data_IF_432171066687
#
_entry.id   IF_432171066687
#
_cell.length_a   1.000
_cell.length_b   1.000
_cell.length_c   1.000
_cell.angle_alpha   90.00
_cell.angle_beta   90.00
_cell.angle_gamma   90.00
#
_symmetry.space_group_name_H-M   'P 1'
#
loop_
_entity.id
_entity.type
_entity.pdbx_description
1 polymer ?
#
# COMPACT_ATOMS: atom_id res chain seq x y z
N UNK A 1 3.45 29.81 14.55
CA UNK A 1 3.32 29.96 13.04
C UNK A 1 3.13 28.45 12.85
N UNK A 2 1.93 27.77 12.65
CA UNK A 2 1.81 26.32 12.52
C UNK A 2 0.46 26.17 11.81
N UNK A 3 -0.33 27.03 10.72
CA UNK A 3 -1.60 26.83 10.66
C UNK A 3 -1.02 27.18 8.49
N UNK A 4 -0.41 27.29 8.11
CA UNK A 4 0.23 26.87 6.84
C UNK A 4 0.30 25.93 6.27
N UNK A 5 0.62 24.85 7.20
CA UNK A 5 1.28 23.68 6.88
C UNK A 5 0.06 22.63 6.53
N UNK A 6 -0.23 22.82 7.57
CA UNK A 6 -1.73 21.72 7.38
C UNK A 6 -3.03 21.85 6.35
N UNK A 7 -2.97 23.29 5.90
CA UNK A 7 -3.93 23.71 4.22
C UNK A 7 -3.10 22.94 3.31
N UNK A 8 -1.99 23.32 3.47
CA UNK A 8 -1.08 22.73 2.17
C UNK A 8 -0.93 21.70 1.78
N UNK A 9 -0.67 20.51 3.05
CA UNK A 9 -0.77 19.21 3.47
C UNK A 9 -2.24 18.79 2.98
N UNK A 10 -3.26 18.91 3.43
CA UNK A 10 -4.59 18.92 2.90
C UNK A 10 -4.68 18.68 1.32
N UNK A 11 -4.35 19.62 0.93
CA UNK A 11 -4.39 20.54 -0.70
C UNK A 11 -3.83 19.38 -1.32
N UNK A 12 -2.11 19.17 -0.58
CA UNK A 12 -1.63 17.82 -1.97
C UNK A 12 -2.09 16.83 -1.23
N UNK A 13 -2.48 16.17 -0.08
CA UNK A 13 -3.63 14.88 -0.30
C UNK A 13 -4.35 14.94 -1.12
N UNK A 14 -5.33 16.06 -0.65
CA UNK A 14 -6.52 16.33 -2.03
C UNK A 14 -6.01 16.29 -3.74
N UNK A 15 -5.04 16.81 -4.31
CA UNK A 15 -4.66 16.75 -5.05
C UNK A 15 -3.78 15.80 -5.68
N UNK A 16 -3.46 14.66 -4.81
CA UNK A 16 -2.60 13.50 -4.83
C UNK A 16 -3.71 12.82 -5.55
N UNK A 17 -4.64 12.56 -4.33
CA UNK A 17 -5.80 11.65 -5.16
C UNK A 17 -7.11 11.81 -5.96
N UNK A 18 -6.83 13.68 -6.74
CA UNK A 18 -8.12 14.24 -7.53
C UNK A 18 -7.50 13.94 -8.64
N UNK A 19 -6.02 13.98 -8.77
CA UNK A 19 -5.23 14.81 -10.06
C UNK A 19 -5.55 13.14 -10.58
N UNK A 20 -5.23 11.88 -10.30
CA UNK A 20 -5.44 10.75 -10.80
C UNK A 20 -6.63 10.56 -11.42
N UNK A 21 -8.23 11.06 -11.33
CA UNK A 21 -9.31 9.94 -11.37
C UNK A 21 -10.64 10.67 -11.43
N UNK A 22 -10.65 11.99 -11.45
CA UNK A 22 -11.96 12.35 -11.47
C UNK A 22 -12.69 12.60 -13.03
N UNK A 23 -11.51 12.60 -14.18
CA UNK A 23 -12.40 12.72 -15.64
C UNK A 23 -13.02 11.31 -16.17
N UNK A 24 -11.83 9.92 -15.41
CA UNK A 24 -11.87 8.70 -16.01
C UNK A 24 -12.70 7.89 -14.99
N UNK A 25 -13.29 8.50 -13.83
CA UNK A 25 -14.51 8.04 -13.11
C UNK A 25 -15.78 8.44 -13.81
N UNK A 26 -16.02 10.07 -13.85
CA UNK A 26 -16.90 10.20 -15.31
C UNK A 26 -16.98 9.75 -15.89
N UNK A 27 -16.04 9.17 -16.70
CA UNK A 27 -16.14 8.59 -17.89
C UNK A 27 -16.97 6.95 -17.98
N UNK A 28 -16.48 6.48 -16.89
CA UNK A 28 -16.86 5.43 -16.45
C UNK A 28 -18.48 5.41 -15.76
N UNK A 29 -19.08 6.18 -14.73
CA UNK A 29 -19.82 6.41 -14.52
C UNK A 29 -21.13 6.80 -15.47
N UNK A 30 -20.80 7.53 -16.56
CA UNK A 30 -22.12 7.65 -18.26
C UNK A 30 -21.71 6.29 -18.66
N UNK A 31 -20.50 5.49 -19.00
CA UNK A 31 -20.67 4.39 -19.82
C UNK A 31 -21.08 3.16 -18.53
N UNK A 32 -21.63 3.04 -17.61
CA UNK A 32 -22.48 2.08 -16.93
C UNK A 32 -23.69 2.89 -17.08
N UNK A 33 -23.78 4.14 -16.69
CA UNK A 33 -25.41 4.74 -17.08
C UNK A 33 -26.04 3.80 -18.13
N UNK A 34 -25.29 3.91 -19.70
CA UNK A 34 -25.48 3.75 -20.94
C UNK A 34 -25.75 2.26 -20.98
N UNK A 35 -24.57 1.22 -20.24
CA UNK A 35 -24.88 -0.15 -20.30
C UNK A 35 -26.40 -0.60 -19.75
N UNK A 36 -26.03 -0.12 -18.77
CA UNK A 36 -27.24 -0.11 -17.76
C UNK A 36 -28.71 0.28 -18.59
N UNK A 37 -28.74 0.98 -18.99
CA UNK A 37 -29.82 1.02 -20.02
C UNK A 37 -30.36 0.20 -21.36
N UNK A 38 -28.89 -0.06 -22.01
CA UNK A 38 -28.69 -0.96 -23.40
C UNK A 38 -29.96 -2.21 -22.55
N UNK A 39 -29.18 -2.53 -21.68
CA UNK A 39 -29.10 -3.89 -20.93
C UNK A 39 -31.20 -4.48 -20.46
N UNK A 40 -31.76 -3.29 -20.17
CA UNK A 40 -32.97 -2.86 -20.35
C UNK A 40 -33.71 -2.82 -21.49
N UNK A 41 -33.03 -2.46 -22.60
CA UNK A 41 -33.84 -2.23 -23.44
C UNK A 41 -33.94 -3.24 -24.51
N UNK A 42 -32.53 -4.45 -24.32
CA UNK A 42 -32.63 -5.85 -24.91
C UNK A 42 -33.50 -6.60 -23.87
N UNK A 43 -34.22 -6.15 -22.60
CA UNK A 43 -34.88 -7.08 -22.12
C UNK A 43 -36.43 -6.91 -22.75
N UNK A 44 -36.71 -5.96 -22.90
CA UNK A 44 -38.23 -5.13 -23.63
C UNK A 44 -38.13 -6.00 -25.19
N UNK A 45 -36.64 -5.82 -26.21
CA UNK A 45 -36.47 -6.04 -27.03
C UNK A 45 -36.99 -8.19 -27.20
N UNK A 46 -36.55 -8.59 -25.97
CA UNK A 46 -36.24 -10.11 -26.28
C UNK A 46 -38.26 -10.64 -25.76
N UNK A 47 -38.78 -9.61 -25.02
CA UNK A 47 -39.93 -9.93 -24.68
C UNK A 47 -40.87 -9.77 -26.02
N UNK A 48 -40.86 -8.88 -26.78
CA UNK A 48 -41.44 -8.68 -27.84
C UNK A 48 -40.91 -9.43 -28.96
N UNK A 49 -40.01 -10.38 -29.13
CA UNK A 49 -39.62 -11.12 -30.13
C UNK A 49 -39.93 -12.50 -29.90
N UNK A 50 -40.16 -12.32 -28.70
CA UNK A 50 -40.94 -13.90 -27.99
C UNK A 50 -42.48 -14.02 -27.80
N UNK A 51 -42.84 -12.74 -28.02
CA UNK A 51 -44.34 -12.64 -28.42
C UNK A 51 -44.57 -12.43 -29.94
N UNK A 52 -43.90 -12.15 -30.66
CA UNK A 52 -44.10 -11.98 -32.24
C UNK A 52 -43.82 -13.69 -32.72
N UNK A 53 -42.82 -14.53 -32.03
CA UNK A 53 -42.94 -15.89 -32.22
C UNK A 53 -44.27 -16.39 -32.02
N UNK A 54 -44.45 -16.64 -30.51
CA UNK A 54 -45.72 -17.33 -30.84
C UNK A 54 -47.27 -16.93 -31.15
N UNK A 55 -47.26 -15.95 -31.87
CA UNK A 55 -47.84 -15.34 -32.71
C UNK A 55 -47.67 -15.68 -34.08
N UNK A 56 -47.17 -16.06 -34.40
CA UNK A 56 -46.74 -16.95 -35.91
C UNK A 56 -46.11 -15.85 -36.46
N UNK A 57 -45.72 -14.63 -36.49
CA UNK A 57 -45.14 -13.50 -37.40
C UNK A 57 -43.54 -13.68 -37.45
N UNK A 58 -42.97 -14.65 -36.78
CA UNK A 58 -41.47 -14.89 -36.83
C UNK A 58 -41.43 -16.21 -36.78
N UNK A 59 -40.55 -16.50 -38.01
CA UNK A 59 -39.92 -18.32 -37.85
C UNK A 59 -39.14 -18.16 -36.64
N UNK A 60 -39.38 -19.83 -36.37
CA UNK A 60 -38.63 -20.25 -35.32
C UNK A 60 -36.72 -20.15 -35.72
N UNK A 61 -36.72 -20.52 -37.09
CA UNK A 61 -34.72 -19.97 -37.02
C UNK A 61 -34.45 -18.87 -37.17
N UNK A 62 -35.23 -17.85 -37.30
CA UNK A 62 -34.98 -16.58 -36.90
C UNK A 62 -34.96 -15.65 -35.41
N UNK A 63 -35.90 -16.43 -34.67
CA UNK A 63 -35.95 -16.43 -32.90
C UNK A 63 -34.58 -17.03 -32.64
N UNK A 64 -34.28 -18.10 -32.99
CA UNK A 64 -33.56 -18.60 -32.15
C UNK A 64 -31.51 -17.92 -32.79
N UNK A 65 -31.49 -17.44 -33.82
CA UNK A 65 -30.53 -16.79 -34.24
C UNK A 65 -30.65 -15.22 -33.60
N UNK A 66 -31.85 -14.35 -33.14
CA UNK A 66 -31.68 -12.76 -32.48
C UNK A 66 -31.65 -13.61 -31.06
N UNK A 67 -32.29 -14.29 -30.50
CA UNK A 67 -32.01 -14.98 -28.87
C UNK A 67 -30.77 -15.23 -28.74
N UNK A 68 -29.83 -15.78 -29.55
CA UNK A 68 -28.26 -16.12 -29.28
C UNK A 68 -27.65 -14.74 -29.10
N UNK A 69 -27.80 -13.67 -30.05
CA UNK A 69 -27.32 -12.69 -30.50
C UNK A 69 -27.65 -11.38 -29.08
N UNK A 70 -28.68 -11.54 -28.52
CA UNK A 70 -29.23 -10.61 -27.56
C UNK A 70 -28.39 -11.30 -26.47
N UNK A 71 -28.51 -12.24 -25.96
CA UNK A 71 -28.21 -13.48 -24.83
C UNK A 71 -26.58 -12.96 -24.91
N UNK A 72 -26.27 -13.18 -26.18
CA UNK A 72 -24.27 -12.63 -26.08
C UNK A 72 -24.11 -11.35 -25.88
N UNK A 73 -25.21 -10.36 -26.54
CA UNK A 73 -24.34 -9.21 -25.93
C UNK A 73 -25.11 -8.74 -24.34
N UNK A 74 -26.19 -8.92 -23.73
CA UNK A 74 -26.78 -9.05 -22.42
C UNK A 74 -25.22 -9.35 -21.51
N UNK A 75 -24.60 -11.21 -21.64
CA UNK A 75 -23.57 -11.80 -21.06
C UNK A 75 -22.46 -10.65 -20.91
N UNK A 76 -22.15 -10.26 -22.21
CA UNK A 76 -21.15 -9.10 -22.30
C UNK A 76 -21.61 -7.49 -21.54
N UNK A 77 -22.45 -7.25 -21.58
CA UNK A 77 -22.80 -5.91 -20.88
C UNK A 77 -22.61 -6.04 -19.56
N UNK A 78 -23.30 -7.51 -18.56
CA UNK A 78 -23.51 -8.01 -17.51
C UNK A 78 -22.31 -8.28 -17.18
N UNK A 79 -21.24 -8.45 -17.51
CA UNK A 79 -19.51 -8.68 -17.51
C UNK A 79 -19.07 -7.19 -17.56
N UNK A 80 -19.18 -6.20 -18.18
CA UNK A 80 -19.07 -4.70 -18.24
C UNK A 80 -19.28 -3.97 -17.34
N UNK A 81 -20.34 -4.16 -16.64
CA UNK A 81 -21.30 -3.77 -15.96
C UNK A 81 -20.59 -4.00 -14.42
N UNK A 82 -20.86 -5.11 -14.38
CA UNK A 82 -20.05 -5.52 -12.85
C UNK A 82 -18.02 -4.72 -12.99
N UNK A 83 -17.36 -5.26 -14.03
CA UNK A 83 -16.36 -4.27 -13.85
C UNK A 83 -16.41 -3.02 -13.62
N UNK A 84 -17.21 -2.46 -14.10
CA UNK A 84 -17.35 -0.91 -13.58
C UNK A 84 -17.86 -0.57 -12.36
N UNK A 85 -18.42 -1.11 -11.78
CA UNK A 85 -19.11 -1.35 -10.53
C UNK A 85 -18.43 -1.54 -9.40
N UNK A 86 -17.30 -2.35 -10.00
CA UNK A 86 -16.13 -2.92 -9.05
C UNK A 86 -15.06 -1.72 -8.90
N UNK A 87 -15.09 -0.90 -10.01
CA UNK A 87 -13.88 -0.09 -10.00
C UNK A 87 -14.37 1.20 -10.05
N UNK A 88 -15.76 1.33 -9.88
CA UNK A 88 -16.22 2.72 -9.20
C UNK A 88 -16.42 2.36 -7.53
N UNK A 89 -16.92 1.11 -7.46
CA UNK A 89 -16.81 1.21 -5.47
C UNK A 89 -14.99 1.17 -4.87
N UNK A 90 -14.20 0.60 -5.60
CA UNK A 90 -12.81 0.64 -5.41
C UNK A 90 -12.34 2.35 -4.99
N UNK A 91 -12.92 3.18 -5.76
CA UNK A 91 -12.79 4.65 -6.56
C UNK A 91 -13.38 5.25 -5.25
N UNK A 92 -14.59 5.08 -4.35
CA UNK A 92 -15.34 5.28 -3.42
C UNK A 92 -14.87 5.18 -2.36
N UNK A 93 -14.41 3.76 -2.36
CA UNK A 93 -13.44 3.24 -0.87
C UNK A 93 -12.17 3.91 -1.02
N UNK A 94 -11.25 4.73 -1.70
CA UNK A 94 -10.28 5.46 -1.80
C UNK A 94 -10.79 7.03 -1.32
N UNK A 95 -11.95 7.29 -1.48
CA UNK A 95 -12.24 8.65 -1.78
C UNK A 95 -13.00 8.86 0.24
N UNK A 96 -13.51 7.77 0.69
CA UNK A 96 -14.04 7.77 1.79
C UNK A 96 -12.71 7.43 2.81
N UNK A 97 -11.40 6.78 2.55
CA UNK A 97 -10.62 6.70 2.86
C UNK A 97 -9.36 7.86 3.22
N UNK A 98 -9.34 9.17 1.88
CA UNK A 98 -8.31 10.62 2.65
C UNK A 98 -9.71 11.22 3.35
N UNK A 99 -10.53 11.03 3.19
CA UNK A 99 -11.49 11.48 4.06
C UNK A 99 -11.46 11.09 5.74
N UNK A 100 -11.23 9.69 6.17
CA UNK A 100 -10.75 9.59 6.93
C UNK A 100 -9.40 9.57 7.87
N UNK A 101 -8.31 9.70 6.77
CA UNK A 101 -7.06 9.93 6.89
C UNK A 101 -7.24 11.50 7.58
N UNK A 102 -7.40 12.55 6.90
CA UNK A 102 -7.46 13.93 7.69
C UNK A 102 -8.56 13.81 9.23
N UNK A 103 -9.64 13.03 9.12
CA UNK A 103 -9.93 13.33 10.49
C UNK A 103 -9.41 12.02 11.58
N UNK A 104 -8.20 11.34 10.93
CA UNK A 104 -7.30 10.57 12.05
C UNK A 104 -5.99 11.35 12.28
N UNK A 105 -5.76 12.49 11.21
CA UNK A 105 -4.59 13.45 11.44
C UNK A 105 -5.02 14.75 12.57
N UNK A 106 -6.38 14.98 12.35
CA UNK A 106 -7.05 16.01 13.48
C UNK A 106 -7.32 15.44 14.73
N UNK A 107 -7.36 14.10 15.01
CA UNK A 107 -7.38 12.89 16.22
C UNK A 107 -6.20 13.19 16.77
N UNK A 108 -4.74 13.09 16.11
CA UNK A 108 -4.01 12.98 16.51
C UNK A 108 -2.79 14.26 16.11
N UNK A 109 -3.56 15.49 16.20
CA UNK A 109 -2.16 16.67 15.98
C UNK A 109 -1.48 16.77 17.27
N UNK A 110 -2.28 17.26 18.30
CA UNK A 110 -1.64 17.35 19.51
C UNK A 110 -1.81 15.66 20.86
N UNK A 111 -0.23 15.55 20.58
CA UNK A 111 0.13 14.18 21.09
C UNK A 111 1.45 14.80 22.09
N UNK A 112 1.36 14.26 23.18
CA UNK A 112 2.98 14.39 24.15
C UNK A 112 3.74 13.12 23.61
N UNK A 113 2.80 11.90 23.38
CA UNK A 113 3.64 10.80 23.58
C UNK A 113 3.33 10.30 22.05
N UNK A 114 4.18 9.56 21.40
CA UNK A 114 3.83 8.59 20.52
C UNK A 114 3.80 7.41 20.74
N UNK A 115 2.42 6.97 20.71
CA UNK A 115 1.79 5.56 20.68
C UNK A 115 1.78 4.75 19.70
N UNK A 116 2.29 3.14 20.14
CA UNK A 116 2.14 1.90 18.69
C UNK A 116 0.98 2.00 17.89
N UNK A 117 -0.19 1.99 18.94
CA UNK A 117 -1.40 2.70 17.91
C UNK A 117 -1.51 3.07 17.37
N UNK A 118 -1.02 4.61 17.37
CA UNK A 118 -1.59 5.79 16.58
C UNK A 118 -0.43 5.08 15.39
N UNK A 119 0.49 4.39 15.28
CA UNK A 119 1.48 4.35 14.15
C UNK A 119 0.77 3.48 13.36
N UNK A 120 -0.08 2.01 13.95
CA UNK A 120 -0.21 1.04 12.94
C UNK A 120 -1.47 1.46 12.72
N UNK A 121 -2.45 2.51 13.29
CA UNK A 121 -3.53 3.25 12.78
C UNK A 121 -3.55 3.85 11.22
N UNK A 122 -1.91 4.83 11.31
CA UNK A 122 -1.78 5.39 10.03
C UNK A 122 -0.88 5.09 9.49
N UNK A 123 0.06 4.03 9.54
CA UNK A 123 1.34 3.36 8.41
C UNK A 123 0.02 2.13 8.32
N UNK A 124 0.43 1.88 6.89
CA UNK A 124 0.25 0.43 6.10
C UNK A 124 0.93 -0.34 6.66
N UNK A 125 2.27 0.02 5.48
CA UNK A 125 3.10 -0.84 5.84
C UNK A 125 4.63 0.14 5.82
N UNK A 126 6.01 -0.45 5.31
CA UNK A 126 7.34 0.06 5.44
C UNK A 126 8.33 -0.91 4.27
N UNK A 127 8.08 -0.69 3.61
CA UNK A 127 9.01 -1.31 2.84
C UNK A 127 10.30 -1.02 2.81
N UNK A 128 11.38 -1.86 3.26
CA UNK A 128 12.94 -1.38 3.24
C UNK A 128 13.81 -2.00 1.86
N UNK A 129 13.95 -0.86 1.27
CA UNK A 129 14.80 -2.03 0.17
C UNK A 129 16.25 -2.51 0.72
N UNK A 130 17.14 -2.98 -0.41
CA UNK A 130 17.89 -3.61 -0.30
C UNK A 130 19.02 -2.21 -0.26
N UNK A 131 20.22 -2.49 0.53
CA UNK A 131 21.43 -1.60 0.24
C UNK A 131 22.07 -1.59 -0.71
N UNK A 132 22.45 -0.27 -1.40
CA UNK A 132 22.68 -0.38 -2.90
C UNK A 132 24.49 -0.72 -2.56
N UNK A 133 25.23 0.26 -1.62
CA UNK A 133 26.50 -0.21 -1.04
C UNK A 133 26.82 -1.09 -0.06
N UNK A 134 27.31 -2.32 0.15
CA UNK A 134 28.18 -2.73 1.08
C UNK A 134 29.13 -2.45 1.29
N UNK A 135 29.96 -2.61 2.69
CA UNK A 135 31.31 -2.28 3.18
C UNK A 135 31.14 -1.03 4.20
N UNK A 136 30.64 0.24 3.34
CA UNK A 136 30.37 1.66 4.47
C UNK A 136 29.52 1.72 5.77
N UNK A 137 30.13 2.12 6.80
CA UNK A 137 29.08 2.57 7.86
C UNK A 137 27.70 3.41 7.25
N UNK A 138 28.03 4.25 6.17
CA UNK A 138 27.31 5.13 6.25
C UNK A 138 26.65 5.08 4.54
N UNK A 139 25.89 4.47 4.61
CA UNK A 139 25.42 3.39 3.57
C UNK A 139 23.98 4.39 3.28
N UNK A 140 23.31 4.92 2.16
CA UNK A 140 21.97 5.10 2.05
C UNK A 140 20.97 3.73 1.58
N UNK A 141 20.00 3.76 2.42
CA UNK A 141 19.50 2.74 2.50
C UNK A 141 17.58 3.19 2.02
N UNK A 142 16.91 3.11 1.00
CA UNK A 142 16.01 3.42 0.43
C UNK A 142 14.36 2.74 1.13
N UNK A 143 13.93 3.82 1.51
CA UNK A 143 12.92 3.32 2.52
C UNK A 143 11.16 4.12 1.79
N UNK A 144 10.16 2.91 1.61
CA UNK A 144 8.88 3.42 1.16
C UNK A 144 8.01 3.08 2.32
N UNK A 145 7.52 4.71 2.95
CA UNK A 145 6.16 4.24 3.78
C UNK A 145 4.77 4.37 3.13
N UNK A 146 4.24 3.21 3.57
CA UNK A 146 2.75 3.26 2.90
C UNK A 146 1.77 4.12 3.68
N UNK A 147 0.67 4.73 3.43
CA UNK A 147 -0.01 5.17 4.71
C UNK A 147 -1.21 4.49 4.29
N UNK A 148 -2.38 4.17 5.31
CA UNK A 148 -3.23 2.98 4.89
C UNK A 148 -4.17 4.06 4.12
N UNK A 149 -4.15 5.47 3.70
CA UNK A 149 -4.93 6.09 3.25
C UNK A 149 -4.93 6.76 1.61
N UNK A 150 -3.24 6.95 2.05
CA UNK A 150 -2.81 7.58 0.68
C UNK A 150 -1.61 6.98 -0.16
N UNK A 151 -1.45 5.59 0.44
CA UNK A 151 -0.68 4.51 -0.23
C UNK A 151 1.05 5.68 -0.08
N UNK A 152 1.84 5.36 -1.35
CA UNK A 152 3.65 5.96 -1.30
C UNK A 152 3.36 7.50 -0.90
N UNK A 153 3.72 7.90 -0.10
CA UNK A 153 3.52 9.38 0.29
C UNK A 153 4.85 9.77 0.83
N UNK A 154 5.35 10.87 0.12
CA UNK A 154 6.82 11.56 0.30
C UNK A 154 6.48 12.52 1.06
N UNK A 155 6.56 13.39 2.38
CA UNK A 155 6.60 14.87 2.73
C UNK A 155 7.02 15.57 1.83
N UNK A 156 6.57 16.88 1.42
CA UNK A 156 7.55 17.88 0.86
C UNK A 156 8.46 18.29 1.01
N UNK A 157 8.95 18.33 2.67
CA UNK A 157 9.72 18.57 3.73
C UNK A 157 11.02 17.63 3.47
N UNK A 158 10.69 16.47 2.83
CA UNK A 158 11.81 15.37 2.75
C UNK A 158 12.21 15.88 1.01
N UNK A 159 11.55 16.28 0.09
CA UNK A 159 11.96 16.88 -1.24
C UNK A 159 13.39 17.73 -1.12
N UNK A 160 14.40 17.37 -2.37
CA UNK A 160 15.09 18.04 -3.22
C UNK A 160 15.61 19.40 -2.42
N UNK A 161 16.13 19.46 -1.48
CA UNK A 161 16.89 20.58 -0.89
C UNK A 161 17.66 20.72 -1.48
N UNK A 162 17.67 22.26 -2.46
CA UNK A 162 19.03 22.53 -3.87
C UNK A 162 20.00 23.00 -2.14
N UNK A 163 21.30 21.98 -2.32
CA UNK A 163 22.65 21.99 -1.56
C UNK A 163 23.05 23.30 -2.29
N UNK A 164 24.05 23.63 -1.75
CA UNK A 164 24.82 24.49 -2.00
C UNK A 164 25.99 24.11 -2.53
N UNK A 165 26.57 24.62 -3.70
CA UNK A 165 28.07 24.13 -4.42
C UNK A 165 28.97 23.85 -3.35
N UNK A 166 29.10 23.94 -2.39
CA UNK A 166 30.37 23.16 -1.48
C UNK A 166 29.52 22.18 -0.78
N UNK A 167 28.51 21.73 -0.68
CA UNK A 167 27.63 21.10 0.40
C UNK A 167 27.38 19.65 -0.57
N UNK A 168 27.51 19.75 -2.78
CA UNK A 168 27.46 19.06 -3.64
C UNK A 168 28.96 18.48 -3.62
N UNK A 169 30.14 19.16 -3.27
CA UNK A 169 31.61 18.68 -3.45
C UNK A 169 31.95 17.82 -2.47
N UNK A 170 31.33 18.10 -1.25
CA UNK A 170 31.50 17.41 0.24
C UNK A 170 31.05 15.83 0.05
N UNK A 171 29.35 16.16 -0.45
CA UNK A 171 28.58 15.06 -0.69
C UNK A 171 29.17 13.73 -1.82
N UNK A 172 29.68 14.39 -2.93
CA UNK A 172 30.57 13.69 -4.00
C UNK A 172 32.02 13.05 -3.07
N UNK A 173 32.49 13.71 -3.06
CA UNK A 173 33.94 13.04 -1.93
C UNK A 173 33.57 12.30 -0.94
N UNK A 174 32.21 12.28 -0.37
CA UNK A 174 31.83 11.34 0.89
C UNK A 174 31.06 9.86 -0.31
N UNK A 175 30.31 10.28 -1.32
CA UNK A 175 30.19 9.09 -2.54
C UNK A 175 31.30 8.68 -3.13
N UNK A 176 32.23 9.06 -3.63
CA UNK A 176 33.35 8.40 -3.82
C UNK A 176 34.35 7.41 -3.04
N UNK A 177 34.09 7.91 -1.73
CA UNK A 177 34.76 6.97 -0.44
C UNK A 177 34.24 5.55 -0.06
N UNK A 178 32.61 5.74 -0.30
CA UNK A 178 31.77 4.85 -0.27
C UNK A 178 31.98 4.13 -1.25
N UNK A 179 32.53 4.29 -2.30
CA UNK A 179 32.53 3.20 -3.67
C UNK A 179 33.82 2.83 -3.84
N UNK A 180 34.78 3.11 -3.37
CA UNK A 180 36.13 2.44 -2.86
C UNK A 180 35.93 1.59 -1.56
N UNK A 181 35.34 2.16 -0.64
CA UNK A 181 34.99 0.83 0.38
C UNK A 181 34.18 -0.27 -0.16
N UNK A 182 33.45 0.10 -1.27
CA UNK A 182 32.06 -0.89 -1.61
C UNK A 182 33.00 -2.07 -2.79
N UNK A 183 34.20 -1.28 -3.23
CA UNK A 183 34.74 -2.15 -4.62
C UNK A 183 35.88 -2.94 -3.78
N UNK A 184 36.12 -2.16 -3.04
CA UNK A 184 37.09 -3.03 -1.49
C UNK A 184 36.51 -4.50 -0.96
N UNK A 185 35.18 -3.96 -0.38
CA UNK A 185 34.27 -5.25 -0.09
C UNK A 185 34.47 -6.30 -0.94
N UNK A 186 33.61 -6.20 -2.29
CA UNK A 186 33.62 -6.85 -3.36
C UNK A 186 35.16 -7.94 -4.01
N UNK A 187 36.19 -7.18 -3.45
CA UNK A 187 37.45 -7.86 -3.50
C UNK A 187 37.44 -8.26 -2.37
N UNK A 188 37.31 -8.08 -1.01
CA UNK A 188 37.60 -9.40 0.16
C UNK A 188 36.57 -10.01 -0.25
N UNK A 189 34.86 -10.34 -0.90
CA UNK A 189 34.42 -11.13 -0.89
C UNK A 189 34.36 -12.42 -1.79
N UNK A 190 35.20 -11.47 -3.17
CA UNK A 190 35.62 -12.39 -3.83
C UNK A 190 36.41 -13.74 -4.04
N UNK A 191 37.29 -13.08 -2.50
CA UNK A 191 38.79 -13.47 -2.04
C UNK A 191 38.54 -14.41 -0.85
N UNK A 192 36.96 -14.77 -0.40
CA UNK A 192 37.10 -15.29 0.58
C UNK A 192 37.30 -15.05 1.76
N UNK A 193 37.96 -14.13 2.16
CA UNK A 193 38.56 -13.45 3.53
C UNK A 193 37.68 -13.04 4.24
N UNK A 194 36.39 -12.58 3.39
CA UNK A 194 35.08 -11.82 3.82
C UNK A 194 34.13 -13.00 5.22
N UNK A 195 34.53 -13.97 4.21
CA UNK A 195 33.32 -15.29 4.87
C UNK A 195 34.49 -15.80 6.38
N UNK A 196 35.42 -16.25 6.08
CA UNK A 196 36.33 -16.27 7.48
C UNK A 196 36.17 -15.56 8.65
N UNK A 197 35.76 -13.96 8.18
CA UNK A 197 35.94 -13.32 9.06
C UNK A 197 34.19 -13.38 9.70
N UNK A 198 33.80 -13.46 8.94
CA UNK A 198 31.94 -13.73 9.67
C UNK A 198 32.05 -14.93 10.04
N UNK A 199 32.81 -16.44 10.18
CA UNK A 199 32.77 -17.22 10.53
C UNK A 199 32.95 -16.83 11.96
N UNK A 200 34.56 -16.29 12.08
CA UNK A 200 35.41 -16.65 13.41
C UNK A 200 34.38 -15.50 14.38
N UNK A 201 33.84 -14.26 13.88
CA UNK A 201 33.00 -13.91 14.05
C UNK A 201 31.63 -13.71 14.78
N UNK A 202 30.89 -14.25 14.40
CA UNK A 202 29.36 -14.96 14.15
C UNK A 202 29.14 -15.12 15.49
N UNK A 203 30.06 -16.30 16.76
CA UNK A 203 29.06 -16.74 17.59
C UNK A 203 29.17 -15.41 18.48
N UNK A 204 30.61 -14.63 18.77
CA UNK A 204 30.49 -13.49 19.48
C UNK A 204 29.86 -12.47 19.42
N UNK A 205 29.09 -11.89 17.90
CA UNK A 205 28.24 -11.39 17.52
C UNK A 205 26.90 -11.67 17.93
N UNK A 206 26.70 -12.55 17.82
CA UNK A 206 25.81 -13.65 18.20
C UNK A 206 24.86 -13.36 19.37
N UNK A 207 26.18 -13.90 20.42
CA UNK A 207 25.94 -13.31 21.88
C UNK A 207 26.09 -11.88 22.24
N UNK A 208 26.86 -11.17 22.04
CA UNK A 208 26.54 -9.49 22.06
C UNK A 208 25.12 -9.29 21.89
N UNK A 209 24.20 -9.40 20.90
CA UNK A 209 23.09 -9.52 20.34
C UNK A 209 21.78 -9.85 21.30
N UNK A 210 22.06 -11.21 21.53
CA UNK A 210 21.68 -12.15 22.73
C UNK A 210 21.18 -11.38 24.11
N UNK A 211 22.66 -10.85 24.06
CA UNK A 211 23.05 -10.48 25.93
C UNK A 211 22.10 -8.92 25.71
N UNK A 212 22.10 -8.12 24.68
CA UNK A 212 21.52 -6.74 24.63
C UNK A 212 19.95 -7.24 24.58
N UNK A 213 19.42 -8.29 23.91
CA UNK A 213 18.12 -8.61 23.57
C UNK A 213 17.62 -8.90 25.38
N UNK A 214 18.67 -9.78 26.09
CA UNK A 214 18.05 -9.85 27.28
C UNK A 214 17.85 -8.81 28.49
N UNK A 215 18.90 -7.90 28.15
CA UNK A 215 18.55 -6.56 29.09
C UNK A 215 17.32 -5.83 28.53
N UNK A 216 17.25 -6.05 27.36
CA UNK A 216 15.64 -5.08 27.31
C UNK A 216 14.91 -5.87 27.76
N UNK A 217 14.73 -7.09 27.16
CA UNK A 217 13.51 -7.86 27.95
C UNK A 217 13.82 -7.98 29.60
N UNK A 218 14.58 -8.14 30.64
CA UNK A 218 14.16 -7.69 31.64
C UNK A 218 14.38 -6.44 31.98
N UNK A 219 14.17 -5.31 31.18
CA UNK A 219 13.63 -4.26 31.83
C UNK A 219 12.27 -4.08 30.95
N UNK A 220 11.93 -4.90 30.34
CA UNK A 220 10.01 -4.48 29.64
C UNK A 220 10.04 -5.65 30.68
N UNK A 221 10.45 -6.61 31.18
CA UNK A 221 9.85 -7.33 32.39
C UNK A 221 8.95 -6.80 33.64
N UNK A 222 10.78 -5.56 34.22
CA UNK A 222 10.59 -4.79 35.17
C UNK A 222 9.37 -3.56 35.12
N UNK A 223 9.15 -3.10 33.74
CA UNK A 223 8.13 -2.11 33.22
C UNK A 223 6.58 -3.31 33.47
N UNK A 224 6.76 -4.37 33.06
CA UNK A 224 5.58 -5.05 33.38
C UNK A 224 4.84 -4.96 31.81
N UNK A 225 5.78 -4.77 30.99
CA UNK A 225 5.11 -4.38 29.45
C UNK A 225 5.34 -5.83 28.99
N UNK A 226 6.35 -6.87 29.34
CA UNK A 226 6.37 -8.17 29.16
C UNK A 226 6.47 -9.33 30.23
N UNK A 227 5.15 -10.01 29.56
CA UNK A 227 4.54 -10.78 31.24
C UNK A 227 5.54 -12.60 30.12
N UNK A 228 6.44 -13.08 30.50
CA UNK A 228 6.80 -14.76 29.88
C UNK A 228 5.78 -15.22 30.20
N UNK A 229 5.48 -16.26 28.94
CA UNK A 229 4.44 -17.25 29.31
C UNK A 229 4.95 -18.44 30.33
N UNK A 230 5.81 -18.59 30.84
CA UNK A 230 6.13 -19.25 32.13
C UNK A 230 5.71 -18.87 33.38
N UNK A 231 5.48 -17.24 33.71
CA UNK A 231 5.23 -16.76 35.05
C UNK A 231 3.59 -16.48 34.49
N UNK A 232 2.91 -16.74 33.77
CA UNK A 232 1.36 -16.87 33.49
C UNK A 232 0.35 -17.86 34.21
N UNK A 233 -0.51 -17.93 34.76
CA UNK A 233 -1.08 -19.12 35.50
C UNK A 233 -1.70 -20.04 34.42
N UNK A 234 -1.17 -21.37 34.17
CA UNK A 234 -1.77 -22.85 33.48
C UNK A 234 -2.73 -23.00 33.56
N UNK A 235 -3.63 -22.35 32.76
CA UNK A 235 -5.41 -22.93 32.31
C UNK A 235 -5.52 -23.87 32.24
N UNK A 236 -6.07 -25.17 32.79
CA UNK A 236 -6.29 -26.32 32.20
C UNK A 236 -7.22 -26.30 31.30
N UNK A 237 -7.13 -27.07 30.20
CA UNK A 237 -8.62 -27.05 29.32
C UNK A 237 -9.86 -27.55 30.04
N UNK A 238 -10.38 -26.28 29.70
CA UNK A 238 -11.98 -26.32 30.18
C UNK A 238 -13.13 -27.07 29.37
N UNK A 239 -13.04 -28.54 29.96
CA UNK A 239 -14.18 -29.45 29.13
C UNK A 239 -15.48 -28.28 28.85
N UNK A 240 -15.77 -28.67 27.30
CA UNK A 240 -16.95 -27.72 27.22
C UNK A 240 -18.13 -28.31 28.16
N UNK A 241 -19.18 -27.83 28.56
CA UNK A 241 -20.60 -28.03 29.49
C UNK A 241 -21.81 -28.00 28.32
#
# INVERSE_FOLDING_TARGET
>A
MFGNDRAEFIRVVQEAQDSQQTAEVRKKKTRLATAKNRLKELEVLLCKIYEDNILGKLPDNRYATLDAQYGKEQAELTKEISSLEASLTAYEKNKKSAENFISLIDKYQSFDNLTITMLNEFIDKILVHERDRKGSRDTTQEIEVYFNFVGKFVPPAFGEVELTPEELEELRKREERKDRLHQNYLKRKANGKQKEYEERTKARKKAEIEARKQVIRTEDIARGVFVPVSSMPKLEPRKGA
#
